data_IF_602412311110
#
_entry.id   IF_602412311110
#
_cell.length_a   1.000
_cell.length_b   1.000
_cell.length_c   1.000
_cell.angle_alpha   90.00
_cell.angle_beta   90.00
_cell.angle_gamma   90.00
#
_symmetry.space_group_name_H-M   'P 1'
#
loop_
_entity.id
_entity.type
_entity.pdbx_description
1 polymer ?
#
# COMPACT_ATOMS: atom_id res chain seq x y z
N UNK A 1 12.57 -23.21 -12.41
CA UNK A 1 11.18 -23.25 -12.22
C UNK A 1 11.43 -23.21 -10.50
N UNK A 2 10.80 -21.64 -10.20
CA UNK A 2 10.24 -21.60 -8.92
C UNK A 2 8.99 -21.66 -8.20
N UNK A 3 9.03 -22.91 -7.40
CA UNK A 3 8.45 -23.20 -6.54
C UNK A 3 7.81 -22.39 -5.99
N UNK A 4 6.63 -21.97 -6.31
CA UNK A 4 5.88 -20.91 -5.40
C UNK A 4 5.62 -22.02 -4.01
N UNK A 5 6.01 -21.23 -2.87
CA UNK A 5 5.40 -22.15 -1.21
C UNK A 5 4.71 -21.20 -1.29
N UNK A 6 3.19 -21.85 -1.48
CA UNK A 6 1.95 -21.67 -1.49
C UNK A 6 1.33 -23.42 -0.90
N UNK A 7 0.74 -22.52 -0.36
CA UNK A 7 -0.22 -23.65 0.52
C UNK A 7 -1.33 -24.33 -0.46
N UNK A 8 -1.85 -25.48 0.14
CA UNK A 8 -2.63 -25.86 -1.38
C UNK A 8 -4.30 -24.82 -1.02
N UNK A 9 -4.57 -23.73 -0.10
CA UNK A 9 -5.50 -22.82 -0.43
C UNK A 9 -4.59 -21.35 -1.21
N UNK A 10 -3.42 -21.55 -1.80
CA UNK A 10 -2.92 -20.28 -2.79
C UNK A 10 -2.78 -19.36 -1.33
N UNK A 11 -2.10 -19.86 -0.62
CA UNK A 11 -1.41 -18.37 0.22
C UNK A 11 -0.02 -18.63 0.92
N UNK A 12 0.67 -17.52 0.52
CA UNK A 12 2.29 -17.22 0.57
C UNK A 12 2.26 -17.31 2.67
N UNK A 13 2.76 -17.79 2.93
CA UNK A 13 3.54 -17.79 4.78
C UNK A 13 4.52 -16.57 4.60
N UNK A 14 5.34 -16.50 4.04
CA UNK A 14 6.55 -16.07 3.54
C UNK A 14 6.24 -14.87 2.83
N UNK A 15 5.92 -13.63 2.79
CA UNK A 15 6.00 -12.16 1.67
C UNK A 15 7.01 -12.32 0.42
N UNK A 16 8.36 -12.19 1.03
CA UNK A 16 9.18 -12.65 0.66
C UNK A 16 9.45 -13.83 -1.04
N UNK A 17 8.19 -14.22 -0.56
CA UNK A 17 8.22 -15.81 -1.59
C UNK A 17 6.97 -15.36 -2.75
N UNK A 18 6.20 -14.39 -1.89
CA UNK A 18 5.07 -14.12 -2.16
C UNK A 18 4.82 -13.86 -3.97
N UNK A 19 4.50 -14.64 -5.22
CA UNK A 19 3.93 -13.71 -6.11
C UNK A 19 2.75 -12.58 -6.29
N UNK A 20 2.30 -12.27 -5.03
CA UNK A 20 0.87 -11.63 -5.33
C UNK A 20 1.44 -10.70 -4.78
N UNK A 21 1.68 -9.50 -6.11
CA UNK A 21 2.51 -7.98 -5.78
C UNK A 21 1.72 -7.11 -6.75
N UNK A 22 1.34 -6.00 -6.27
CA UNK A 22 0.68 -4.76 -6.83
C UNK A 22 1.62 -3.34 -6.62
N UNK A 23 2.08 -2.89 -7.53
CA UNK A 23 2.61 -1.70 -7.78
C UNK A 23 2.03 -0.65 -8.22
N UNK A 24 1.70 0.61 -7.63
CA UNK A 24 1.23 1.80 -7.06
C UNK A 24 2.36 2.96 -8.05
N UNK A 25 2.19 3.63 -8.65
CA UNK A 25 2.71 4.96 -9.35
C UNK A 25 2.55 6.25 -8.74
N UNK A 26 3.38 6.37 -8.16
CA UNK A 26 3.18 8.16 -7.15
C UNK A 26 4.28 9.09 -7.70
N UNK A 27 3.92 10.05 -7.74
CA UNK A 27 4.48 11.32 -7.98
C UNK A 27 6.46 11.37 -7.65
N UNK A 28 7.36 10.81 -8.47
CA UNK A 28 8.41 10.86 -8.86
C UNK A 28 9.19 9.18 -7.77
N UNK A 29 7.85 8.19 -7.75
CA UNK A 29 8.15 7.12 -6.79
C UNK A 29 7.21 5.70 -7.05
N UNK A 30 7.95 4.77 -7.48
CA UNK A 30 6.97 3.41 -7.34
C UNK A 30 6.97 2.62 -6.32
N UNK A 31 5.58 2.52 -5.92
CA UNK A 31 5.83 1.31 -4.46
C UNK A 31 5.16 0.27 -4.76
N UNK A 32 5.55 -0.93 -4.73
CA UNK A 32 5.28 -2.31 -4.86
C UNK A 32 4.73 -2.86 -3.03
N UNK A 33 3.28 -2.99 -3.09
CA UNK A 33 2.89 -3.65 -2.10
C UNK A 33 2.81 -5.66 -2.39
N UNK A 34 2.86 -5.98 -1.50
CA UNK A 34 3.04 -7.61 -1.51
C UNK A 34 2.45 -8.62 -0.18
N UNK A 35 1.41 -9.29 -0.87
CA UNK A 35 0.32 -9.83 -0.35
C UNK A 35 0.32 -11.30 0.11
N UNK A 36 -0.11 -11.79 1.37
CA UNK A 36 0.14 -13.41 1.70
C UNK A 36 -0.99 -14.04 0.24
N UNK A 37 -2.04 -13.62 -0.09
CA UNK A 37 -2.63 -13.83 -0.97
C UNK A 37 -3.59 -13.49 -2.30
N UNK A 38 -3.62 -13.84 -3.22
CA UNK A 38 -4.78 -13.04 -3.99
C UNK A 38 -6.06 -12.31 -3.73
N UNK A 39 -6.38 -12.89 -2.34
CA UNK A 39 -7.92 -12.38 -2.35
C UNK A 39 -7.57 -11.12 -1.30
N UNK A 40 -6.25 -10.70 -1.13
CA UNK A 40 -6.02 -9.66 -0.25
C UNK A 40 -5.63 -8.47 -1.32
N UNK A 41 -4.83 -8.84 -1.86
CA UNK A 41 -4.56 -8.45 -3.57
C UNK A 41 -5.48 -7.59 -3.95
N UNK A 42 -6.86 -8.49 -4.44
CA UNK A 42 -7.95 -7.91 -5.02
C UNK A 42 -8.50 -7.19 -3.98
N UNK A 43 -8.68 -7.54 -3.15
CA UNK A 43 -9.87 -6.54 -1.87
C UNK A 43 -8.82 -5.14 -1.68
N UNK A 44 -7.63 -4.99 -1.62
CA UNK A 44 -7.02 -3.79 -1.89
C UNK A 44 -6.99 -2.93 -3.33
N UNK A 45 -6.55 -4.04 -4.51
CA UNK A 45 -7.07 -3.10 -5.69
C UNK A 45 -8.34 -2.56 -5.21
N UNK A 46 -9.60 -3.09 -5.17
CA UNK A 46 -11.25 -2.92 -5.36
C UNK A 46 -11.35 -1.32 -4.20
N UNK A 47 -10.78 -1.56 -3.49
CA UNK A 47 -11.28 -0.64 -2.28
C UNK A 47 -10.00 0.57 -2.76
N UNK A 48 -8.87 0.67 -3.00
CA UNK A 48 -7.79 1.37 -3.22
C UNK A 48 -8.24 3.25 -3.47
N UNK A 49 -8.98 3.22 -4.25
CA UNK A 49 -9.60 4.61 -5.27
C UNK A 49 -10.46 5.12 -4.06
N UNK A 50 -11.20 4.06 -3.17
CA UNK A 50 -12.40 4.58 -2.80
C UNK A 50 -11.99 4.74 -1.11
N UNK A 51 -10.72 4.25 -0.61
CA UNK A 51 -10.29 4.73 0.36
C UNK A 51 -9.28 5.89 0.40
N UNK A 52 -8.43 6.14 -0.49
CA UNK A 52 -8.04 7.31 -1.11
C UNK A 52 -9.11 8.73 -0.63
N UNK A 53 -10.14 8.97 -1.60
CA UNK A 53 -11.31 9.47 -1.26
C UNK A 53 -11.73 9.72 0.01
N UNK A 54 -12.07 8.49 1.04
CA UNK A 54 -12.77 9.12 1.95
C UNK A 54 -11.30 9.79 3.23
N UNK A 55 -10.59 9.19 3.04
CA UNK A 55 -9.10 9.64 4.22
C UNK A 55 -8.86 10.45 3.56
N UNK A 56 -8.47 11.43 2.06
CA UNK A 56 -8.21 12.83 1.77
C UNK A 56 -9.54 13.71 2.09
N UNK A 57 -10.83 13.14 2.04
CA UNK A 57 -11.78 14.01 2.22
C UNK A 57 -11.78 14.10 3.80
N UNK A 58 -11.60 12.93 4.49
CA UNK A 58 -11.48 13.35 6.22
C UNK A 58 -10.38 14.42 6.36
N UNK A 59 -9.13 14.33 6.32
CA UNK A 59 -8.19 14.97 6.67
C UNK A 59 -8.62 16.44 5.75
N UNK A 60 -9.00 16.73 4.68
CA UNK A 60 -9.10 17.69 4.54
C UNK A 60 -10.20 18.27 4.63
N UNK A 61 -11.12 17.98 5.20
CA UNK A 61 -12.13 18.32 6.39
C UNK A 61 -11.48 18.88 7.71
N UNK A 62 -10.59 18.06 8.18
CA UNK A 62 -10.04 18.14 9.54
C UNK A 62 -9.37 19.58 9.92
N UNK A 63 -8.63 20.21 8.71
CA UNK A 63 -7.60 20.72 8.69
C UNK A 63 -8.00 22.29 7.73
N UNK A 64 -8.85 22.07 7.08
CA UNK A 64 -10.09 23.45 6.06
C UNK A 64 -9.93 23.61 5.05
N UNK A 65 -8.42 22.77 4.45
CA UNK A 65 -7.92 23.18 3.10
C UNK A 65 -8.06 21.77 2.18
N UNK A 66 -7.87 21.18 1.02
CA UNK A 66 -7.47 20.78 0.23
C UNK A 66 -6.21 19.89 0.91
N UNK A 67 -5.87 18.72 1.20
CA UNK A 67 -5.08 17.68 1.49
C UNK A 67 -5.06 16.19 0.81
N UNK A 68 -3.80 16.27 0.12
CA UNK A 68 -3.88 15.18 -0.77
C UNK A 68 -3.11 14.04 -0.41
N UNK A 69 -2.80 13.07 0.56
CA UNK A 69 -2.17 12.17 0.92
C UNK A 69 -1.94 10.51 0.17
N UNK A 70 -2.30 10.60 -0.88
CA UNK A 70 -2.44 9.15 -1.05
C UNK A 70 -1.42 7.51 -0.60
N UNK A 71 0.17 8.22 -0.70
CA UNK A 71 0.59 7.47 0.11
C UNK A 71 0.68 6.78 1.42
N UNK A 72 0.12 8.14 2.21
CA UNK A 72 -0.97 7.59 3.42
C UNK A 72 -1.79 6.67 3.03
N UNK A 73 -2.89 7.03 2.62
CA UNK A 73 -3.93 6.28 2.40
C UNK A 73 -3.98 4.79 1.97
N UNK A 74 -2.57 4.37 1.23
CA UNK A 74 -2.72 2.96 0.38
C UNK A 74 -2.00 2.09 1.59
N UNK A 75 -0.95 2.80 2.24
CA UNK A 75 -0.53 2.55 3.16
C UNK A 75 -1.28 2.02 4.73
N UNK A 76 -2.17 3.07 4.71
CA UNK A 76 -3.28 2.30 5.79
C UNK A 76 -3.90 1.25 5.33
N UNK A 77 -4.35 1.51 4.17
CA UNK A 77 -5.25 0.43 3.51
C UNK A 77 -4.70 -1.03 3.49
N UNK A 78 -3.83 -0.97 3.06
CA UNK A 78 -3.03 -2.11 3.28
C UNK A 78 -2.38 -2.90 4.17
N UNK A 79 -1.93 -1.90 5.48
CA UNK A 79 -1.88 -2.48 6.73
C UNK A 79 -3.56 -3.30 7.43
N UNK A 80 -4.33 -2.57 6.88
CA UNK A 80 -5.85 -2.75 6.89
C UNK A 80 -6.35 -4.34 6.66
N UNK A 81 -5.97 -4.83 5.20
CA UNK A 81 -6.47 -6.04 4.49
C UNK A 81 -5.04 -6.89 4.64
N UNK A 82 -4.08 -7.22 4.66
CA UNK A 82 -2.71 -7.50 5.11
C UNK A 82 -2.68 -7.98 6.40
N UNK A 83 -2.70 -9.15 6.66
CA UNK A 83 -3.06 -9.63 8.10
C UNK A 83 -1.89 -10.48 8.40
N UNK A 84 -0.90 -11.10 7.47
CA UNK A 84 -0.15 -12.04 8.12
C UNK A 84 1.47 -10.97 7.56
N UNK A 85 1.98 -10.09 8.03
CA UNK A 85 3.26 -9.08 7.59
C UNK A 85 2.56 -8.40 7.13
N UNK A 86 3.91 -7.19 6.73
CA UNK A 86 4.11 -6.28 6.30
C UNK A 86 5.53 -6.21 5.37
N UNK A 87 5.10 -6.15 4.34
CA UNK A 87 6.23 -5.84 2.78
C UNK A 87 5.88 -4.86 1.74
N UNK A 88 6.87 -4.11 2.27
CA UNK A 88 6.67 -3.06 0.85
C UNK A 88 8.01 -3.00 0.01
N UNK A 89 7.92 -2.64 -1.21
CA UNK A 89 8.95 -2.22 -1.89
C UNK A 89 9.12 -0.88 -2.13
N UNK A 90 10.16 0.23 -2.34
CA UNK A 90 10.50 1.68 -3.28
C UNK A 90 11.63 2.09 -3.48
N UNK A 91 11.32 1.92 -5.27
CA UNK A 91 12.69 2.20 -5.75
C UNK A 91 13.97 0.98 -5.34
N UNK A 92 13.53 -0.16 -5.19
CA UNK A 92 14.38 -1.29 -5.06
C UNK A 92 14.68 -1.52 -3.31
N UNK A 93 14.57 -0.38 -2.80
CA UNK A 93 14.46 -0.22 -0.81
C UNK A 93 12.82 -1.32 -0.48
N UNK A 94 13.74 -2.47 0.60
CA UNK A 94 12.70 -2.94 1.17
C UNK A 94 12.38 -2.39 2.87
N UNK A 95 10.85 -2.49 2.96
CA UNK A 95 10.25 -2.04 4.48
C UNK A 95 9.75 -3.12 4.77
N UNK A 96 9.74 -3.79 6.14
CA UNK A 96 8.99 -4.89 6.42
C UNK A 96 8.20 -4.62 7.83
N UNK A 97 8.12 -3.19 7.93
CA UNK A 97 7.91 -2.88 9.32
C UNK A 97 6.83 -1.42 9.17
N UNK A 98 5.69 -1.25 9.81
CA UNK A 98 4.84 -0.17 9.28
C UNK A 98 5.64 0.80 10.53
N UNK A 99 6.21 0.42 11.49
CA UNK A 99 6.93 1.28 12.64
C UNK A 99 8.08 2.01 12.58
N UNK A 100 8.97 1.44 11.30
CA UNK A 100 9.89 1.97 10.59
C UNK A 100 9.76 2.95 9.14
N UNK A 101 8.88 2.71 9.11
CA UNK A 101 8.13 4.01 8.37
C UNK A 101 7.73 5.39 8.37
N UNK A 102 8.83 6.59 7.38
CA UNK A 102 8.47 8.21 7.53
C UNK A 102 7.81 8.42 6.28
N UNK A 103 6.79 9.10 6.59
CA UNK A 103 6.71 10.18 5.18
C UNK A 103 6.84 11.43 5.76
N UNK A 104 8.26 12.08 4.75
CA UNK A 104 8.67 12.80 4.79
C UNK A 104 8.72 14.00 3.73
N UNK A 105 8.37 15.23 4.02
CA UNK A 105 8.20 15.57 2.47
C UNK A 105 6.40 15.84 2.17
N UNK A 106 5.89 17.08 2.11
CA UNK A 106 4.10 17.67 1.90
C UNK A 106 4.66 18.55 0.96
N UNK A 107 4.61 18.60 -0.29
CA UNK A 107 4.50 19.55 -1.52
C UNK A 107 3.30 20.16 -1.55
N UNK A 108 3.67 21.51 -1.08
CA UNK A 108 2.33 22.52 -1.63
C UNK A 108 2.10 22.71 -3.19
N UNK A 109 0.97 22.90 -3.38
CA UNK A 109 0.70 23.34 -4.74
C UNK A 109 -0.87 23.84 -5.06
N UNK A 110 -1.00 24.27 -6.07
CA UNK A 110 -2.08 25.36 -6.40
C UNK A 110 -3.36 24.15 -6.77
N UNK A 111 -5.02 24.46 -6.46
CA UNK A 111 -5.56 23.40 -6.19
C UNK A 111 -6.32 24.07 -8.35
N UNK A 112 -6.06 22.93 -8.93
CA UNK A 112 -6.08 23.19 -10.65
C UNK A 112 -7.94 23.59 -10.40
#
# INVERSE_FOLDING_TARGET
MFLTNLTRGGVAYNLDSSPYRYSVDYPKRCITFVFSSNFYKSSFIQRLNKNREQINQSLSNRFGFKIEQDILCDIKLYTSIEKRGFLIYQNGERFECLNNLTLDGENLTMNA
#
